data_IF_901421326467
#
_entry.id   IF_901421326467
#
_cell.length_a   1.000
_cell.length_b   1.000
_cell.length_c   1.000
_cell.angle_alpha   90.00
_cell.angle_beta   90.00
_cell.angle_gamma   90.00
#
_symmetry.space_group_name_H-M   'P 1'
#
loop_
_entity.id
_entity.type
_entity.pdbx_description
1 polymer ?
#
# COMPACT_ATOMS: atom_id res chain seq x y z
N UNK A 1 13.29 -23.89 -16.91
CA UNK A 1 14.65 -23.85 -16.30
C UNK A 1 15.93 -23.58 -17.36
N UNK A 2 16.86 -23.08 -17.03
CA UNK A 2 17.75 -23.42 -18.29
C UNK A 2 19.51 -21.91 -17.46
N UNK A 3 20.13 -22.54 -18.71
CA UNK A 3 21.29 -21.40 -18.55
C UNK A 3 20.72 -19.80 -18.97
N UNK A 4 21.15 -18.25 -17.92
CA UNK A 4 20.76 -17.31 -18.77
C UNK A 4 21.82 -16.96 -19.91
N UNK A 5 21.33 -16.84 -21.20
CA UNK A 5 22.07 -16.51 -22.12
C UNK A 5 22.08 -14.85 -22.66
N UNK A 6 21.28 -14.42 -22.48
CA UNK A 6 21.10 -12.52 -22.36
C UNK A 6 20.36 -12.28 -21.60
N UNK A 7 20.51 -10.83 -20.97
CA UNK A 7 20.29 -9.95 -20.18
C UNK A 7 19.84 -8.43 -20.95
N UNK A 8 18.57 -8.14 -20.81
CA UNK A 8 18.54 -6.73 -21.04
C UNK A 8 18.53 -6.09 -20.44
N UNK A 9 18.69 -5.98 -18.54
CA UNK A 9 18.84 -5.21 -17.89
C UNK A 9 19.79 -4.64 -16.60
N UNK A 10 19.86 -4.03 -16.28
CA UNK A 10 20.76 -3.79 -14.84
C UNK A 10 19.95 -3.67 -13.96
N UNK A 11 20.70 -3.95 -12.49
CA UNK A 11 20.26 -3.70 -11.51
C UNK A 11 19.94 -2.29 -10.60
N UNK A 12 18.84 -2.23 -10.46
CA UNK A 12 18.57 -1.04 -9.77
C UNK A 12 17.70 -0.11 -10.99
N UNK A 13 17.67 -0.36 -12.19
CA UNK A 13 16.85 0.29 -13.18
C UNK A 13 15.31 0.36 -13.48
N UNK A 14 14.65 1.18 -13.66
CA UNK A 14 13.20 1.00 -13.55
C UNK A 14 12.81 0.20 -15.25
N UNK A 15 11.71 -0.62 -14.73
CA UNK A 15 11.23 -1.01 -16.18
C UNK A 15 9.65 -0.94 -16.36
N UNK A 16 9.78 -1.06 -17.27
CA UNK A 16 7.79 -1.06 -17.82
C UNK A 16 7.39 -2.24 -17.63
N UNK A 17 5.81 -2.42 -17.05
CA UNK A 17 5.32 -3.88 -17.83
C UNK A 17 5.46 -4.27 -19.52
N UNK A 18 5.78 -5.66 -19.46
CA UNK A 18 5.77 -6.23 -21.06
C UNK A 18 7.23 -5.77 -21.32
N UNK A 19 8.70 -5.20 -20.34
CA UNK A 19 9.72 -5.05 -20.64
C UNK A 19 10.43 -6.49 -20.72
N UNK A 20 11.17 -7.22 -21.78
CA UNK A 20 12.24 -8.03 -21.74
C UNK A 20 13.05 -7.92 -20.09
N UNK A 21 13.49 -8.58 -19.77
CA UNK A 21 14.21 -8.75 -19.04
C UNK A 21 15.47 -9.91 -19.03
N UNK A 22 15.34 -10.90 -19.15
CA UNK A 22 16.31 -12.37 -19.21
C UNK A 22 15.69 -13.01 -20.24
N UNK A 23 17.07 -13.87 -21.37
CA UNK A 23 16.87 -14.71 -21.96
C UNK A 23 17.32 -16.34 -21.33
N UNK A 24 16.60 -17.22 -21.43
CA UNK A 24 17.01 -18.56 -20.78
C UNK A 24 17.18 -19.22 -22.13
N UNK A 25 18.56 -20.47 -22.26
CA UNK A 25 18.93 -20.84 -23.62
C UNK A 25 17.57 -21.68 -23.85
N UNK A 26 16.92 -21.53 -25.54
CA UNK A 26 15.53 -22.16 -25.61
C UNK A 26 15.97 -23.46 -26.79
N UNK A 27 16.84 -23.79 -26.72
CA UNK A 27 16.80 -24.86 -28.35
C UNK A 27 16.54 -26.05 -27.35
N UNK A 28 16.50 -26.41 -26.57
CA UNK A 28 15.66 -27.60 -25.74
C UNK A 28 13.96 -27.83 -25.99
N UNK A 29 13.68 -26.40 -25.80
CA UNK A 29 12.01 -25.79 -26.03
C UNK A 29 11.58 -26.01 -27.78
N UNK A 30 12.51 -25.08 -28.44
CA UNK A 30 12.53 -25.12 -29.92
C UNK A 30 12.62 -26.47 -30.36
N UNK A 31 12.99 -27.41 -29.98
CA UNK A 31 13.52 -28.66 -30.57
C UNK A 31 11.85 -29.50 -29.90
N UNK A 32 11.75 -29.37 -28.67
CA UNK A 32 10.36 -29.96 -28.22
C UNK A 32 9.20 -29.61 -29.25
N UNK A 33 9.26 -28.21 -29.24
CA UNK A 33 7.76 -27.78 -30.30
C UNK A 33 8.29 -28.40 -31.46
N UNK A 34 9.27 -28.62 -32.16
CA UNK A 34 9.32 -28.73 -33.50
C UNK A 34 8.69 -30.80 -33.77
N UNK A 35 9.10 -31.34 -32.33
CA UNK A 35 8.90 -32.45 -32.08
C UNK A 35 6.94 -32.36 -32.10
N UNK A 36 6.48 -31.71 -31.48
CA UNK A 36 5.15 -31.69 -31.04
C UNK A 36 3.98 -31.24 -32.47
N UNK A 37 5.08 -30.95 -33.31
CA UNK A 37 4.22 -29.71 -34.56
C UNK A 37 4.57 -31.29 -35.73
N UNK A 38 5.67 -32.24 -35.48
CA UNK A 38 6.13 -32.85 -36.53
C UNK A 38 4.66 -34.52 -36.41
N UNK A 39 4.64 -34.38 -34.75
CA UNK A 39 3.51 -35.16 -33.71
C UNK A 39 2.14 -34.87 -34.71
N UNK A 40 1.64 -33.48 -34.68
CA UNK A 40 0.23 -33.24 -34.68
C UNK A 40 0.21 -33.17 -36.91
N UNK A 41 1.11 -33.05 -37.25
CA UNK A 41 1.14 -33.33 -38.63
C UNK A 41 0.69 -34.44 -39.11
N UNK A 42 1.79 -35.63 -38.84
CA UNK A 42 1.43 -36.80 -38.86
C UNK A 42 -0.13 -37.27 -38.37
N UNK A 43 -0.71 -37.35 -37.52
CA UNK A 43 -2.01 -36.88 -36.90
C UNK A 43 -3.27 -36.64 -38.04
N UNK A 44 -3.10 -35.34 -38.35
CA UNK A 44 -3.73 -34.24 -39.50
C UNK A 44 -3.77 -35.35 -40.68
N UNK A 45 -2.34 -36.17 -41.23
CA UNK A 45 -2.48 -36.54 -42.57
C UNK A 45 -2.87 -38.17 -42.29
N UNK A 46 -3.30 -39.16 -41.05
CA UNK A 46 -3.92 -39.67 -40.70
C UNK A 46 -5.57 -39.95 -40.53
N UNK A 47 -5.67 -38.63 -40.13
CA UNK A 47 -7.56 -38.33 -40.47
C UNK A 47 -7.59 -37.66 -41.79
N UNK A 48 -6.71 -37.44 -42.60
CA UNK A 48 -7.38 -36.40 -43.77
C UNK A 48 -7.49 -37.87 -44.60
N UNK A 49 -6.67 -39.23 -44.36
CA UNK A 49 -6.69 -40.44 -45.16
C UNK A 49 -8.14 -40.91 -44.52
N UNK A 50 -8.39 -41.14 -43.43
CA UNK A 50 -9.61 -41.74 -42.64
C UNK A 50 -11.15 -41.24 -42.93
N UNK A 51 -10.66 -39.56 -43.78
CA UNK A 51 -12.00 -38.72 -43.64
C UNK A 51 -12.24 -39.52 -45.39
N UNK A 52 -11.27 -39.48 -46.00
CA UNK A 52 -11.36 -39.81 -47.75
C UNK A 52 -11.68 -41.18 -47.91
N UNK A 53 -11.53 -42.06 -46.69
CA UNK A 53 -11.90 -43.68 -46.74
C UNK A 53 -13.73 -43.44 -46.27
N UNK A 54 -13.74 -42.40 -45.13
CA UNK A 54 -14.85 -42.56 -44.70
C UNK A 54 -16.36 -42.07 -46.22
N UNK A 55 -15.68 -40.94 -46.67
CA UNK A 55 -16.29 -40.40 -48.14
C UNK A 55 -16.42 -41.19 -49.21
N UNK A 56 -15.59 -42.02 -49.40
CA UNK A 56 -15.76 -43.43 -50.28
C UNK A 56 -16.55 -44.69 -50.01
N UNK A 57 -16.46 -45.11 -48.47
CA UNK A 57 -17.52 -45.81 -47.67
C UNK A 57 -19.04 -45.23 -47.80
N UNK A 58 -19.26 -43.61 -46.93
CA UNK A 58 -20.62 -43.62 -47.79
C UNK A 58 -21.39 -43.64 -48.95
N UNK A 59 -20.28 -43.47 -50.52
CA UNK A 59 -21.09 -43.19 -51.82
C UNK A 59 -20.94 -45.16 -51.83
N UNK A 60 -20.13 -45.71 -51.31
CA UNK A 60 -20.26 -47.15 -52.03
C UNK A 60 -21.94 -47.52 -51.29
N UNK A 61 -21.90 -47.21 -49.42
CA UNK A 61 -23.55 -47.50 -48.86
C UNK A 61 -24.73 -46.48 -50.14
N UNK A 62 -24.45 -45.43 -50.20
CA UNK A 62 -25.45 -44.60 -50.84
C UNK A 62 -25.81 -46.21 -51.96
N UNK A 63 -24.79 -46.73 -52.82
CA UNK A 63 -24.96 -47.80 -53.82
C UNK A 63 -25.45 -48.96 -53.66
N UNK A 64 -25.55 -49.22 -52.43
CA UNK A 64 -25.99 -51.01 -51.46
C UNK A 64 -25.34 -51.21 -51.78
N UNK A 65 -23.78 -51.32 -51.57
CA UNK A 65 -22.87 -52.05 -51.88
C UNK A 65 -21.73 -52.39 -50.37
N UNK A 66 -22.10 -51.48 -49.42
CA UNK A 66 -21.74 -52.34 -47.93
C UNK A 66 -22.73 -52.03 -46.86
N UNK A 67 -22.46 -52.13 -45.79
CA UNK A 67 -23.82 -52.48 -44.66
C UNK A 67 -23.53 -51.10 -43.57
N UNK A 68 -24.62 -50.68 -43.32
CA UNK A 68 -24.43 -49.46 -42.60
C UNK A 68 -23.43 -49.81 -41.51
N UNK A 69 -23.08 -50.84 -40.77
CA UNK A 69 -22.14 -50.92 -39.71
C UNK A 69 -20.98 -50.53 -40.38
N UNK A 70 -20.95 -50.44 -41.68
CA UNK A 70 -19.07 -50.44 -42.20
C UNK A 70 -18.75 -48.70 -41.98
N UNK A 71 -19.97 -48.32 -42.85
CA UNK A 71 -19.74 -46.86 -42.25
C UNK A 71 -19.62 -46.37 -41.03
N UNK A 72 -20.69 -46.97 -40.19
CA UNK A 72 -20.84 -46.37 -38.79
C UNK A 72 -19.19 -46.44 -38.03
N UNK A 73 -18.96 -47.76 -38.40
CA UNK A 73 -17.31 -48.22 -37.74
C UNK A 73 -16.45 -47.67 -38.06
N UNK A 74 -16.39 -46.46 -39.63
CA UNK A 74 -15.26 -45.89 -40.09
C UNK A 74 -15.12 -44.97 -39.24
N UNK A 75 -16.64 -43.97 -39.43
CA UNK A 75 -17.11 -42.77 -38.46
C UNK A 75 -16.56 -42.77 -37.50
N UNK A 76 -16.48 -43.73 -36.40
CA UNK A 76 -16.09 -43.98 -34.86
C UNK A 76 -14.22 -43.60 -35.25
N UNK A 77 -13.86 -44.03 -36.01
CA UNK A 77 -12.72 -44.12 -36.67
C UNK A 77 -12.02 -42.65 -36.85
N UNK A 78 -12.78 -42.09 -37.55
CA UNK A 78 -12.42 -40.31 -37.96
C UNK A 78 -12.76 -39.79 -36.84
N UNK A 79 -13.83 -39.82 -35.82
CA UNK A 79 -13.98 -39.31 -34.62
C UNK A 79 -12.69 -39.25 -33.69
N UNK A 80 -12.28 -40.71 -33.69
CA UNK A 80 -11.38 -41.10 -32.80
C UNK A 80 -9.89 -40.23 -33.16
N UNK A 81 -9.65 -40.30 -34.43
CA UNK A 81 -8.34 -39.26 -34.90
C UNK A 81 -8.56 -37.72 -35.05
N UNK A 82 -10.01 -37.84 -35.28
CA UNK A 82 -9.89 -35.91 -34.86
C UNK A 82 -9.84 -35.64 -33.18
N UNK A 83 -10.13 -36.70 -32.29
CA UNK A 83 -9.52 -35.95 -30.73
C UNK A 83 -7.82 -36.81 -31.16
N UNK A 84 -7.45 -37.36 -31.41
CA UNK A 84 -5.75 -37.55 -31.67
C UNK A 84 -5.52 -36.11 -32.08
N UNK A 85 -6.04 -35.80 -33.42
CA UNK A 85 -5.32 -34.37 -33.70
C UNK A 85 -5.43 -33.23 -32.32
N UNK A 86 -6.61 -33.12 -31.95
CA UNK A 86 -7.05 -32.40 -30.92
C UNK A 86 -5.78 -32.54 -29.49
N UNK A 87 -5.75 -33.79 -29.49
CA UNK A 87 -4.71 -33.59 -28.24
C UNK A 87 -3.38 -33.73 -28.54
N UNK A 88 -2.52 -33.96 -29.87
CA UNK A 88 -1.56 -33.45 -30.61
C UNK A 88 -1.33 -31.64 -30.79
N UNK A 89 -2.58 -30.92 -30.90
CA UNK A 89 -2.42 -29.35 -31.40
C UNK A 89 -2.66 -29.06 -29.96
N UNK A 90 -3.06 -29.77 -28.49
CA UNK A 90 -2.85 -28.93 -27.11
C UNK A 90 -1.51 -29.35 -26.91
N UNK A 91 -0.35 -30.46 -27.11
CA UNK A 91 0.91 -30.63 -26.90
C UNK A 91 1.73 -29.68 -27.60
N UNK A 92 1.20 -29.04 -28.60
CA UNK A 92 1.69 -27.69 -29.34
C UNK A 92 1.72 -26.83 -28.67
N UNK A 93 0.80 -26.33 -28.40
CA UNK A 93 0.58 -25.21 -27.54
C UNK A 93 1.23 -25.13 -26.34
N UNK A 94 1.40 -26.39 -25.60
CA UNK A 94 2.01 -26.75 -24.45
C UNK A 94 3.81 -26.47 -25.04
N UNK A 95 3.57 -26.38 -25.61
CA UNK A 95 5.23 -26.61 -25.89
C UNK A 95 5.99 -25.24 -26.63
N UNK A 96 4.58 -24.44 -27.33
CA UNK A 96 4.75 -23.31 -27.62
C UNK A 96 4.81 -22.19 -26.39
N UNK A 97 4.09 -22.15 -25.39
CA UNK A 97 4.05 -21.42 -23.86
C UNK A 97 5.20 -21.94 -23.18
N UNK A 98 5.43 -23.14 -22.93
CA UNK A 98 6.98 -23.58 -22.62
C UNK A 98 8.40 -22.81 -23.67
N UNK A 99 7.95 -22.45 -24.68
CA UNK A 99 9.00 -22.28 -25.15
C UNK A 99 8.92 -20.26 -25.15
N UNK A 100 8.19 -19.96 -25.06
CA UNK A 100 7.65 -18.29 -24.67
C UNK A 100 8.37 -18.01 -23.33
N UNK A 101 7.85 -18.92 -22.18
CA UNK A 101 8.70 -18.76 -21.12
C UNK A 101 10.13 -18.62 -20.79
N UNK A 102 10.96 -19.32 -21.84
CA UNK A 102 12.36 -18.84 -22.48
C UNK A 102 12.48 -16.99 -22.19
N UNK A 103 11.82 -16.35 -22.85
CA UNK A 103 11.88 -14.85 -22.47
C UNK A 103 11.31 -14.60 -21.07
N UNK A 104 11.98 -14.24 -19.83
CA UNK A 104 11.31 -13.48 -19.31
C UNK A 104 10.87 -11.86 -18.95
N UNK A 105 9.57 -11.50 -18.70
CA UNK A 105 9.09 -9.99 -19.01
C UNK A 105 8.62 -9.61 -17.77
N UNK A 106 8.95 -8.10 -18.09
CA UNK A 106 8.87 -7.68 -16.41
C UNK A 106 6.91 -7.88 -16.17
N UNK A 107 6.28 -8.36 -15.40
CA UNK A 107 4.96 -8.24 -14.77
C UNK A 107 4.30 -7.27 -14.61
N UNK A 108 5.15 -5.98 -14.47
CA UNK A 108 4.41 -4.49 -13.81
C UNK A 108 5.58 -3.91 -14.44
N UNK A 109 5.07 -2.05 -14.42
CA UNK A 109 6.24 -1.54 -14.41
C UNK A 109 6.27 -0.71 -13.01
N UNK A 110 7.97 -0.99 -12.31
CA UNK A 110 8.39 -0.88 -11.18
C UNK A 110 10.01 -0.46 -11.55
N UNK A 111 10.71 -0.38 -10.33
CA UNK A 111 12.01 -0.52 -10.30
C UNK A 111 12.66 -1.91 -10.07
N UNK A 112 13.52 -2.34 -10.41
CA UNK A 112 14.39 -3.71 -10.14
C UNK A 112 15.42 -3.52 -9.00
N UNK A 113 15.43 -4.34 -7.95
CA UNK A 113 16.48 -4.49 -7.20
C UNK A 113 17.78 -4.69 -7.68
N UNK A 114 18.91 -3.98 -7.05
CA UNK A 114 20.08 -3.98 -7.41
C UNK A 114 21.14 -5.70 -7.43
N UNK A 115 20.38 -6.13 -6.57
CA UNK A 115 20.74 -7.79 -6.75
C UNK A 115 19.96 -8.51 -7.76
N UNK A 116 20.75 -8.85 -8.87
CA UNK A 116 20.11 -9.71 -10.19
C UNK A 116 21.17 -10.95 -10.59
N UNK A 117 20.66 -11.57 -11.26
CA UNK A 117 21.36 -13.19 -11.56
C UNK A 117 22.42 -12.73 -13.12
N UNK A 118 23.64 -13.41 -13.29
CA UNK A 118 24.16 -12.92 -13.95
C UNK A 118 24.36 -14.35 -15.34
N UNK A 119 24.84 -13.56 -16.24
CA UNK A 119 24.35 -14.23 -17.92
C UNK A 119 25.36 -15.17 -17.69
N UNK A 120 24.66 -16.79 -18.00
CA UNK A 120 25.84 -18.09 -17.88
C UNK A 120 25.03 -19.03 -16.45
N UNK A 121 24.40 -18.47 -15.59
CA UNK A 121 23.70 -19.03 -14.18
C UNK A 121 22.29 -19.98 -14.91
N UNK A 122 22.74 -20.76 -14.24
CA UNK A 122 21.86 -21.97 -13.85
C UNK A 122 20.55 -21.49 -13.73
N UNK A 123 19.20 -21.46 -14.29
CA UNK A 123 17.97 -21.38 -13.09
C UNK A 123 16.79 -21.94 -13.16
N UNK A 124 16.22 -22.45 -12.19
CA UNK A 124 15.09 -23.26 -11.96
C UNK A 124 13.88 -22.92 -11.83
N UNK A 125 12.34 -23.01 -12.47
CA UNK A 125 11.50 -22.72 -12.55
C UNK A 125 11.11 -23.48 -10.84
N UNK A 126 10.38 -22.23 -10.27
CA UNK A 126 9.82 -22.14 -9.14
C UNK A 126 10.77 -22.08 -7.96
N UNK A 127 12.05 -22.06 -8.04
CA UNK A 127 13.05 -22.05 -7.03
C UNK A 127 13.86 -21.13 -7.02
N UNK A 128 14.38 -20.13 -7.79
CA UNK A 128 15.45 -19.29 -8.77
C UNK A 128 14.70 -17.87 -8.85
N UNK A 129 14.74 -16.81 -7.84
CA UNK A 129 14.48 -15.81 -7.96
C UNK A 129 15.47 -15.06 -8.93
N UNK A 130 14.89 -14.38 -9.88
CA UNK A 130 16.28 -14.25 -11.07
C UNK A 130 16.57 -12.27 -10.44
N UNK A 131 15.56 -11.52 -10.28
CA UNK A 131 15.20 -10.13 -9.98
C UNK A 131 14.16 -9.83 -8.70
N UNK A 132 14.16 -9.12 -7.79
CA UNK A 132 12.77 -8.65 -6.96
C UNK A 132 12.67 -7.45 -7.73
N UNK A 133 11.48 -6.53 -7.87
CA UNK A 133 11.00 -5.40 -8.32
C UNK A 133 9.95 -5.34 -7.64
N UNK A 134 9.69 -3.66 -7.19
CA UNK A 134 8.60 -2.88 -6.53
C UNK A 134 8.08 -1.94 -7.75
N UNK A 135 6.80 -1.57 -7.37
CA UNK A 135 6.20 -0.28 -7.71
C UNK A 135 6.22 0.78 -6.57
N UNK A 136 6.77 1.45 -6.45
CA UNK A 136 7.44 2.43 -5.73
C UNK A 136 6.39 3.85 -6.06
N UNK A 137 5.27 3.84 -7.34
CA UNK A 137 4.46 5.01 -7.32
C UNK A 137 3.16 4.06 -7.74
N UNK A 138 2.17 4.25 -7.07
CA UNK A 138 1.91 4.94 -5.61
C UNK A 138 2.57 4.17 -4.47
N UNK A 139 3.18 4.47 -3.99
CA UNK A 139 3.66 3.72 -2.50
C UNK A 139 2.72 3.94 -1.35
N UNK A 140 2.47 2.89 -0.55
CA UNK A 140 1.72 2.52 1.19
C UNK A 140 2.54 3.10 1.95
N UNK A 141 1.88 3.91 3.21
CA UNK A 141 2.53 4.02 4.79
C UNK A 141 1.79 3.73 5.17
N UNK A 142 2.12 2.67 6.05
CA UNK A 142 1.31 1.34 7.30
C UNK A 142 1.62 2.28 8.50
N UNK A 143 0.33 2.38 9.30
CA UNK A 143 0.76 2.65 10.40
C UNK A 143 -0.28 2.52 11.34
N UNK A 144 0.24 2.40 12.79
CA UNK A 144 -1.36 1.56 13.53
C UNK A 144 -1.53 2.71 14.26
N UNK A 145 -3.15 2.70 14.78
CA UNK A 145 -3.79 3.65 15.67
C UNK A 145 -4.28 2.68 16.82
N UNK A 146 -4.32 3.13 18.38
CA UNK A 146 -4.52 2.70 19.29
C UNK A 146 -6.55 2.94 19.33
N UNK A 147 -6.77 1.91 19.50
CA UNK A 147 -8.56 1.68 20.00
C UNK A 147 -9.23 3.27 20.38
N UNK A 148 -8.39 3.72 21.11
CA UNK A 148 -8.98 5.26 21.71
C UNK A 148 -8.72 6.16 20.65
N UNK A 149 -7.85 6.43 19.51
CA UNK A 149 -7.24 7.05 18.04
C UNK A 149 -8.28 6.61 17.61
N UNK A 150 -8.55 5.28 17.02
CA UNK A 150 -9.84 4.77 16.53
C UNK A 150 -11.46 5.17 16.58
N UNK A 151 -11.52 5.29 17.94
CA UNK A 151 -13.01 5.85 18.37
C UNK A 151 -13.36 7.21 18.18
N UNK A 152 -12.17 7.71 18.42
CA UNK A 152 -12.66 9.61 18.90
C UNK A 152 -12.13 9.72 16.84
N UNK A 153 -11.42 8.68 16.19
CA UNK A 153 -11.44 9.03 14.24
C UNK A 153 -12.94 9.14 13.97
N UNK A 154 -13.61 7.99 14.30
CA UNK A 154 -14.91 7.45 14.10
C UNK A 154 -16.07 8.48 14.58
N UNK A 155 -16.05 8.62 15.91
CA UNK A 155 -16.91 9.85 16.13
C UNK A 155 -16.60 10.80 15.57
N UNK A 156 -15.48 11.62 14.90
CA UNK A 156 -15.39 12.61 13.97
C UNK A 156 -15.78 12.42 12.82
N UNK A 157 -15.81 11.08 12.44
CA UNK A 157 -16.35 10.25 11.24
C UNK A 157 -17.59 10.82 10.91
N UNK A 158 -18.57 10.49 11.14
CA UNK A 158 -19.72 10.50 12.03
C UNK A 158 -20.69 11.98 12.19
N UNK A 159 -19.88 13.01 12.41
CA UNK A 159 -20.05 14.05 12.41
C UNK A 159 -19.80 14.95 10.66
N UNK A 160 -18.98 14.06 9.51
CA UNK A 160 -18.48 15.21 8.89
C UNK A 160 -18.53 14.53 7.43
N UNK A 161 -19.23 13.23 7.20
CA UNK A 161 -19.46 12.27 6.37
C UNK A 161 -18.49 11.59 5.39
N UNK A 162 -17.66 10.40 6.13
CA UNK A 162 -16.88 9.63 6.33
C UNK A 162 -15.22 9.75 5.65
N UNK A 163 -14.87 8.33 5.88
CA UNK A 163 -12.93 8.34 6.01
C UNK A 163 -12.02 8.92 4.91
N UNK A 164 -12.67 9.26 3.78
CA UNK A 164 -12.15 9.79 2.43
C UNK A 164 -12.02 11.35 2.70
N UNK A 165 -12.47 12.12 3.80
CA UNK A 165 -11.77 13.45 4.17
C UNK A 165 -10.51 13.60 5.03
N UNK A 166 -10.13 12.52 5.12
CA UNK A 166 -9.09 12.83 6.05
C UNK A 166 -7.31 12.94 5.29
N UNK A 167 -6.74 14.35 5.69
CA UNK A 167 -5.35 14.16 4.82
C UNK A 167 -4.42 13.58 5.32
N UNK A 168 -3.28 12.94 4.88
CA UNK A 168 -2.64 12.08 5.60
C UNK A 168 -1.10 13.07 5.21
N UNK A 169 -0.28 13.34 5.96
CA UNK A 169 0.82 13.75 5.76
C UNK A 169 1.85 12.94 6.12
N UNK A 170 3.20 12.85 5.78
CA UNK A 170 4.36 12.28 6.17
C UNK A 170 5.49 13.34 6.63
N UNK A 171 6.37 13.11 7.74
CA UNK A 171 7.61 13.72 8.08
C UNK A 171 8.46 12.42 7.88
N UNK A 172 9.51 12.18 6.86
CA UNK A 172 10.79 11.61 6.70
C UNK A 172 11.64 11.45 8.61
N UNK A 173 12.23 10.77 7.92
CA UNK A 173 13.31 10.17 9.19
C UNK A 173 14.20 11.37 9.49
N UNK A 174 14.39 12.49 8.71
CA UNK A 174 15.15 13.71 8.38
C UNK A 174 14.94 14.81 9.36
N UNK A 175 13.38 14.59 9.39
CA UNK A 175 12.71 15.79 9.55
C UNK A 175 12.23 17.00 8.64
N UNK A 176 12.23 16.64 7.51
CA UNK A 176 11.67 17.19 6.21
C UNK A 176 10.33 16.41 6.03
N UNK A 177 8.98 17.05 5.71
CA UNK A 177 7.56 17.03 5.41
C UNK A 177 7.94 16.71 3.60
N UNK A 178 6.97 15.64 3.60
CA UNK A 178 6.91 14.88 2.40
C UNK A 178 5.83 16.06 1.46
N UNK A 179 6.13 16.28 0.18
CA UNK A 179 5.53 17.82 -0.01
C UNK A 179 4.19 17.01 -0.74
N UNK A 180 3.69 16.07 -0.74
CA UNK A 180 2.50 15.02 -1.19
C UNK A 180 1.85 14.49 -0.14
N UNK A 181 0.61 14.87 -0.03
CA UNK A 181 0.08 14.47 0.87
C UNK A 181 -1.18 13.24 0.65
N UNK A 182 -1.06 12.30 1.35
CA UNK A 182 -1.63 11.00 1.14
C UNK A 182 -3.22 11.11 1.68
N UNK A 183 -3.71 10.11 1.32
CA UNK A 183 -5.22 9.59 1.79
C UNK A 183 -5.77 7.94 2.47
N UNK A 184 -6.56 8.27 3.11
CA UNK A 184 -6.43 6.59 3.69
C UNK A 184 -6.40 5.97 2.84
N UNK A 185 -6.33 4.79 2.36
CA UNK A 185 -6.45 3.64 1.68
C UNK A 185 -7.65 2.57 1.81
N UNK A 186 -6.65 1.87 3.18
CA UNK A 186 -7.39 0.74 3.68
C UNK A 186 -7.18 0.56 5.44
N UNK A 187 -8.51 0.17 6.54
CA UNK A 187 -7.77 -0.12 7.77
C UNK A 187 -8.49 -1.37 8.03
N UNK A 188 -7.69 -2.12 8.36
CA UNK A 188 -8.02 -3.49 9.06
C UNK A 188 -9.29 -3.34 9.32
N UNK A 189 -10.03 -4.43 9.52
CA UNK A 189 -11.33 -4.66 10.53
C UNK A 189 -10.91 -5.34 11.34
N UNK A 190 -10.06 -5.70 12.13
CA UNK A 190 -9.88 -6.35 13.74
C UNK A 190 -8.86 -6.03 14.65
N UNK A 191 -8.47 -5.51 15.71
CA UNK A 191 -7.68 -5.33 16.65
C UNK A 191 -6.47 -6.24 16.64
N UNK A 192 -5.17 -5.87 16.27
CA UNK A 192 -4.35 -7.02 16.66
C UNK A 192 -4.59 -6.96 18.11
N UNK A 193 -4.68 -8.16 18.64
CA UNK A 193 -4.91 -9.09 19.96
C UNK A 193 -3.93 -8.66 20.94
N UNK A 194 -2.24 -8.73 20.47
CA UNK A 194 -1.23 -8.46 21.41
C UNK A 194 -1.37 -6.80 21.38
N UNK A 195 -1.53 -5.64 20.71
CA UNK A 195 -1.29 -4.60 20.78
C UNK A 195 -2.43 -3.75 21.43
N UNK A 196 -3.69 -4.11 21.14
CA UNK A 196 -5.16 -3.60 20.71
C UNK A 196 -4.91 -2.28 19.40
N UNK A 197 -3.98 -2.64 18.65
CA UNK A 197 -4.19 -1.99 17.55
C UNK A 197 -4.55 -2.31 16.30
N UNK A 198 -5.80 -1.28 15.62
CA UNK A 198 -5.48 -1.13 14.65
C UNK A 198 -4.94 -0.64 12.78
N UNK A 199 -4.55 -1.72 12.04
CA UNK A 199 -3.26 -0.96 11.28
C UNK A 199 -4.05 -0.32 9.89
N UNK A 200 -3.55 0.47 9.85
CA UNK A 200 -4.28 1.63 8.54
C UNK A 200 -3.01 1.61 7.53
N UNK A 201 -3.47 1.98 6.18
CA UNK A 201 -2.66 1.99 5.22
C UNK A 201 -2.94 3.02 4.37
N UNK A 202 -2.37 4.33 4.12
CA UNK A 202 -2.46 5.53 3.59
C UNK A 202 -1.71 5.54 1.84
N UNK A 203 -2.18 5.78 0.97
CA UNK A 203 -2.17 5.91 -0.25
C UNK A 203 -1.02 7.27 -0.49
N UNK A 204 -0.43 7.11 -0.85
CA UNK A 204 0.76 8.06 -1.71
C UNK A 204 1.51 8.33 -3.16
N UNK A 205 1.25 9.34 -3.63
CA UNK A 205 1.61 9.43 -4.83
C UNK A 205 3.36 9.70 -4.45
N UNK A 206 4.08 9.15 -5.19
CA UNK A 206 5.67 9.11 -5.19
C UNK A 206 6.15 9.21 -7.02
N UNK A 207 5.86 10.48 -7.51
CA UNK A 207 6.45 9.88 -8.79
C UNK A 207 8.33 10.56 -8.98
N UNK A 208 8.78 11.57 -7.85
CA UNK A 208 10.29 11.51 -7.95
C UNK A 208 10.86 10.06 -7.50
N UNK A 209 10.08 9.15 -7.16
CA UNK A 209 10.45 7.65 -5.90
C UNK A 209 11.49 8.11 -5.01
N UNK A 210 10.85 9.59 -4.31
CA UNK A 210 11.71 9.93 -3.00
C UNK A 210 11.38 8.93 -1.93
N UNK A 211 10.27 8.37 -1.80
CA UNK A 211 9.72 7.17 -0.94
C UNK A 211 10.33 5.74 -1.11
N UNK A 212 11.15 5.40 -0.51
CA UNK A 212 11.12 3.88 -0.89
C UNK A 212 10.64 3.06 0.08
N UNK A 213 10.21 1.73 -0.12
CA UNK A 213 9.39 0.28 0.42
C UNK A 213 10.40 0.52 1.49
N UNK A 214 10.14 -0.16 2.93
CA UNK A 214 11.05 -0.03 4.06
C UNK A 214 11.45 0.91 5.19
N UNK A 215 11.30 2.08 4.36
CA UNK A 215 11.52 3.67 5.19
C UNK A 215 10.72 4.11 6.26
N UNK A 216 11.34 4.31 7.19
CA UNK A 216 10.29 5.08 8.57
C UNK A 216 10.25 6.48 8.04
N UNK A 217 8.58 6.74 8.69
CA UNK A 217 8.63 8.03 8.47
C UNK A 217 7.08 8.03 9.86
N UNK A 218 7.18 9.41 9.83
CA UNK A 218 6.52 9.50 10.48
C UNK A 218 4.73 10.31 10.20
N UNK A 219 4.09 9.90 10.33
CA UNK A 219 2.48 9.66 10.38
C UNK A 219 1.37 10.81 10.57
N UNK A 220 1.22 11.84 10.43
CA UNK A 220 0.02 12.91 11.14
C UNK A 220 -1.16 13.24 9.88
N UNK A 221 -2.04 12.40 11.04
CA UNK A 221 -3.21 13.27 10.53
C UNK A 221 -3.78 14.00 10.58
N UNK A 222 -4.40 14.86 9.62
CA UNK A 222 -4.96 16.05 9.12
C UNK A 222 -6.36 15.98 9.57
N UNK A 223 -7.01 16.07 10.87
CA UNK A 223 -8.49 16.24 10.85
C UNK A 223 -9.22 17.58 10.71
N UNK A 224 -10.37 17.69 10.73
CA UNK A 224 -11.03 19.06 10.50
C UNK A 224 -10.51 20.14 11.27
N UNK A 225 -10.60 21.70 10.85
CA UNK A 225 -10.10 22.55 11.94
C UNK A 225 -11.43 22.67 12.90
N UNK A 226 -11.40 22.79 13.97
CA UNK A 226 -12.75 23.51 14.93
C UNK A 226 -12.31 25.01 14.78
N UNK A 227 -13.50 25.61 14.12
CA UNK A 227 -13.88 26.98 13.94
C UNK A 227 -13.98 27.61 15.09
N UNK A 228 -12.92 28.72 15.23
CA UNK A 228 -13.09 29.45 16.50
C UNK A 228 -12.59 28.85 18.23
N UNK A 229 -12.23 27.72 18.20
CA UNK A 229 -11.50 27.05 18.87
C UNK A 229 -10.65 28.06 19.93
N UNK A 230 -10.98 28.49 21.57
CA UNK A 230 -10.45 29.16 22.76
C UNK A 230 -9.45 28.43 23.06
N UNK A 231 -8.16 29.13 22.63
CA UNK A 231 -6.80 28.23 23.18
C UNK A 231 -6.36 29.00 24.36
N UNK A 232 -5.86 28.10 25.27
CA UNK A 232 -5.01 28.69 26.27
C UNK A 232 -3.77 27.61 26.52
N UNK A 233 -3.24 28.67 26.49
CA UNK A 233 -1.68 28.34 26.67
C UNK A 233 -1.39 26.83 28.49
N UNK A 234 -0.17 26.25 28.08
CA UNK A 234 -0.67 25.20 28.36
C UNK A 234 -0.27 26.18 30.33
N UNK A 235 0.94 26.76 30.15
CA UNK A 235 1.71 27.65 31.62
C UNK A 235 0.87 28.22 32.30
N UNK A 236 -0.54 28.46 31.60
CA UNK A 236 -1.70 29.34 32.38
C UNK A 236 -2.75 28.12 33.14
N UNK A 237 -2.44 27.12 32.84
CA UNK A 237 -3.17 25.78 33.18
C UNK A 237 -3.22 26.03 34.70
N UNK A 238 -3.64 25.89 35.47
CA UNK A 238 -3.59 25.20 36.71
C UNK A 238 -4.29 24.03 37.26
N UNK A 239 -4.29 23.30 38.10
CA UNK A 239 -5.33 22.09 38.58
C UNK A 239 -5.25 22.09 39.86
N UNK A 240 -6.47 21.80 40.75
CA UNK A 240 -6.42 21.71 42.10
C UNK A 240 -7.43 20.88 42.11
N UNK A 241 -7.21 19.62 42.98
CA UNK A 241 -8.18 18.97 43.50
C UNK A 241 -8.80 17.94 42.65
N UNK A 242 -8.28 17.68 40.78
CA UNK A 242 -8.91 17.41 39.74
C UNK A 242 -9.49 17.78 38.69
N UNK A 243 -10.01 19.59 39.13
CA UNK A 243 -10.36 20.60 38.21
C UNK A 243 -9.49 21.52 37.55
N UNK A 244 -9.56 21.62 36.27
CA UNK A 244 -8.81 22.82 35.78
C UNK A 244 -9.17 24.05 36.24
N UNK A 245 -8.39 25.52 36.48
CA UNK A 245 -8.97 26.59 36.57
C UNK A 245 -7.44 27.34 35.73
N UNK A 246 -8.24 28.55 35.10
CA UNK A 246 -7.05 29.95 34.73
C UNK A 246 -6.89 30.88 36.30
N UNK A 247 -6.14 32.04 35.89
CA UNK A 247 -6.28 33.12 36.34
C UNK A 247 -6.74 34.16 34.98
N UNK A 248 -7.92 34.62 35.76
CA UNK A 248 -8.38 36.12 34.46
C UNK A 248 -8.01 37.37 35.41
N UNK A 249 -7.99 38.43 34.79
CA UNK A 249 -7.73 39.56 34.90
C UNK A 249 -9.48 40.03 35.00
N UNK A 250 -9.90 39.73 36.34
CA UNK A 250 -11.47 40.66 35.89
C UNK A 250 -11.42 42.35 36.66
N UNK A 251 -12.69 42.23 36.75
CA UNK A 251 -12.79 43.70 37.29
C UNK A 251 -11.55 44.25 38.12
N UNK A 252 -11.41 45.91 37.82
CA UNK A 252 -10.36 46.48 38.43
C UNK A 252 -9.15 45.99 38.69
N UNK A 253 -8.59 45.20 37.61
CA UNK A 253 -7.49 44.87 37.24
C UNK A 253 -7.06 43.65 38.77
N UNK A 254 -8.12 42.85 39.23
CA UNK A 254 -8.37 41.78 40.43
C UNK A 254 -7.91 40.34 39.33
N UNK A 255 -7.33 39.48 40.02
CA UNK A 255 -7.08 38.18 39.64
C UNK A 255 -8.56 37.40 39.73
N UNK A 256 -8.98 36.67 39.02
CA UNK A 256 -10.24 35.48 39.69
C UNK A 256 -10.06 34.47 38.79
N UNK A 257 -10.27 33.39 40.09
CA UNK A 257 -10.01 32.08 39.41
C UNK A 257 -10.91 31.48 38.90
N UNK A 258 -11.05 31.00 37.18
CA UNK A 258 -12.05 30.80 36.78
C UNK A 258 -11.75 29.12 36.26
N UNK A 259 -12.93 28.39 36.73
CA UNK A 259 -12.70 26.89 36.26
C UNK A 259 -13.26 26.56 35.31
N UNK A 260 -12.31 25.90 34.02
CA UNK A 260 -12.50 25.61 32.72
C UNK A 260 -12.32 23.98 32.69
N UNK A 261 -12.98 23.82 31.65
CA UNK A 261 -12.93 22.18 31.13
C UNK A 261 -12.48 22.40 29.63
N UNK A 262 -11.03 21.67 29.48
CA UNK A 262 -10.07 21.25 28.79
C UNK A 262 -10.10 20.01 27.74
N UNK A 263 -10.22 20.33 26.64
CA UNK A 263 -10.11 19.63 25.17
C UNK A 263 -8.98 18.96 24.82
N UNK A 264 -8.42 18.71 24.01
CA UNK A 264 -7.54 18.53 23.33
C UNK A 264 -5.97 19.18 23.43
N UNK A 265 -4.96 18.53 24.01
CA UNK A 265 -3.43 19.57 23.80
C UNK A 265 -2.79 19.51 22.25
N UNK A 266 -2.52 20.76 22.08
CA UNK A 266 -2.43 21.37 20.42
C UNK A 266 -0.98 22.37 20.34
N UNK A 267 0.14 21.67 20.55
CA UNK A 267 1.32 21.95 20.72
C UNK A 267 1.71 22.69 22.28
N UNK A 268 1.55 23.67 22.48
CA UNK A 268 1.87 24.65 23.18
C UNK A 268 0.73 24.81 24.04
N UNK A 269 -0.81 24.66 23.71
CA UNK A 269 -2.12 25.30 23.90
C UNK A 269 -2.67 23.93 24.17
N UNK A 270 -4.18 24.32 25.34
CA UNK A 270 -5.23 23.10 25.42
C UNK A 270 -6.04 24.01 24.56
N UNK A 271 -7.06 23.12 24.02
CA UNK A 271 -8.66 23.86 23.67
C UNK A 271 -9.16 24.22 24.68
N UNK A 272 -10.12 25.12 24.72
CA UNK A 272 -11.09 25.29 25.65
C UNK A 272 -12.24 24.56 25.19
N UNK A 273 -13.47 23.90 25.85
CA UNK A 273 -14.40 23.40 26.18
C UNK A 273 -15.47 24.74 26.37
N UNK A 274 -15.22 24.52 27.51
CA UNK A 274 -16.35 25.68 28.40
C UNK A 274 -15.91 26.39 29.80
N UNK A 275 -15.90 27.35 30.03
CA UNK A 275 -15.63 28.06 30.95
C UNK A 275 -14.86 29.95 30.91
N UNK A 276 -14.40 29.98 29.19
CA UNK A 276 -13.60 31.01 29.00
C UNK A 276 -14.61 31.75 27.79
N UNK A 277 -14.39 32.96 28.04
CA UNK A 277 -14.69 33.97 26.79
C UNK A 277 -13.98 34.19 25.84
N UNK A 278 -14.03 34.79 25.12
CA UNK A 278 -12.94 34.84 23.63
C UNK A 278 -12.36 36.52 24.25
N UNK A 279 -13.41 37.54 25.17
CA UNK A 279 -12.92 38.58 25.71
C UNK A 279 -11.92 38.72 26.96
N UNK A 280 -11.82 37.67 27.53
CA UNK A 280 -10.95 36.83 28.67
C UNK A 280 -9.21 37.66 28.61
N UNK A 281 -8.76 37.76 29.80
CA UNK A 281 -7.40 38.05 29.35
C UNK A 281 -6.78 36.82 30.19
N UNK A 282 -6.06 36.13 30.27
CA UNK A 282 -5.36 35.13 30.59
C UNK A 282 -4.20 35.38 31.18
N UNK A 283 -4.03 35.27 32.68
CA UNK A 283 -2.79 35.66 33.19
C UNK A 283 -1.77 33.89 33.05
N UNK A 284 -0.41 34.42 32.61
CA UNK A 284 0.37 33.38 31.89
C UNK A 284 1.97 33.21 32.80
N UNK A 285 2.00 34.39 33.35
CA UNK A 285 3.42 34.29 34.32
C UNK A 285 2.68 35.18 35.97
N UNK A 286 3.51 34.87 36.77
CA UNK A 286 3.14 35.31 38.37
C UNK A 286 2.25 34.55 39.20
N UNK A 287 1.84 33.20 38.00
CA UNK A 287 1.11 32.64 38.75
C UNK A 287 1.43 31.84 40.31
N UNK A 288 2.46 31.76 40.35
CA UNK A 288 2.95 30.72 41.93
C UNK A 288 2.60 31.74 42.86
N UNK A 289 2.47 32.97 43.15
CA UNK A 289 2.30 33.81 44.57
C UNK A 289 0.86 34.57 44.19
N UNK A 290 0.03 34.67 43.30
CA UNK A 290 -0.65 35.17 42.90
C UNK A 290 -1.99 34.04 43.43
N UNK A 291 -2.78 34.79 44.61
CA UNK A 291 -4.28 34.75 45.15
C UNK A 291 -5.61 35.34 44.06
N UNK A 292 -6.51 34.45 44.45
CA UNK A 292 -7.83 34.87 43.88
C UNK A 292 -7.91 36.31 44.53
N UNK A 293 -8.89 37.32 44.18
CA UNK A 293 -9.15 38.83 44.56
C UNK A 293 -7.51 39.65 44.08
N UNK A 294 -6.17 39.27 44.73
CA UNK A 294 -5.04 39.61 44.77
C UNK A 294 -4.99 40.94 43.06
N UNK A 295 -4.27 42.10 43.54
CA UNK A 295 -3.86 42.77 42.59
C UNK A 295 -2.91 42.52 41.85
N UNK A 296 -3.30 43.06 40.14
CA UNK A 296 -2.59 42.64 39.09
C UNK A 296 -2.19 43.92 38.51
N UNK A 297 -0.77 43.82 38.23
CA UNK A 297 0.12 44.72 37.14
C UNK A 297 0.46 43.92 35.99
N UNK A 298 -1.13 44.52 34.93
CA UNK A 298 -0.65 43.70 33.89
C UNK A 298 -0.34 44.02 33.20
N UNK A 299 0.58 43.18 32.29
CA UNK A 299 1.43 43.49 31.16
C UNK A 299 1.06 42.30 30.14
N UNK A 300 0.57 42.96 28.73
CA UNK A 300 0.54 42.48 27.67
C UNK A 300 1.44 42.13 26.88
N UNK A 301 1.54 40.01 26.89
CA UNK A 301 2.18 39.83 25.90
C UNK A 301 1.89 39.22 24.46
N UNK A 302 2.74 38.61 23.79
CA UNK A 302 2.06 37.98 22.46
C UNK A 302 2.59 36.87 22.49
N UNK A 303 2.03 35.53 21.92
CA UNK A 303 2.01 34.17 21.62
C UNK A 303 3.42 34.37 21.44
N UNK A 304 4.06 35.01 20.44
CA UNK A 304 4.81 34.83 20.06
C UNK A 304 6.72 35.34 20.84
N UNK A 305 6.11 36.31 22.04
CA UNK A 305 7.31 36.41 23.01
C UNK A 305 7.27 35.34 23.90
N UNK A 306 6.36 34.74 24.02
CA UNK A 306 6.61 33.49 25.02
C UNK A 306 6.74 32.49 24.60
N UNK A 307 7.52 32.43 22.92
CA UNK A 307 7.66 31.16 22.15
C UNK A 307 6.54 30.15 22.15
N UNK A 308 5.26 30.52 22.32
CA UNK A 308 4.50 29.58 22.55
C UNK A 308 3.78 28.92 20.55
N UNK A 309 3.91 27.85 20.51
CA UNK A 309 3.42 27.05 18.96
C UNK A 309 2.10 26.35 18.67
N UNK A 310 1.48 26.26 18.46
CA UNK A 310 0.47 25.35 18.19
C UNK A 310 0.96 23.98 17.06
N UNK A 311 3.02 24.02 16.65
CA UNK A 311 2.97 23.10 16.20
C UNK A 311 3.67 22.06 17.77
N UNK A 312 3.65 20.87 17.42
CA UNK A 312 3.91 20.10 18.56
C UNK A 312 5.15 19.61 18.87
N UNK A 313 6.16 19.74 19.88
CA UNK A 313 7.46 20.05 19.76
C UNK A 313 8.00 18.39 19.37
N UNK A 314 9.12 18.29 18.77
CA UNK A 314 9.76 17.70 18.23
C UNK A 314 10.96 16.69 19.03
N UNK A 315 10.69 17.40 19.85
CA UNK A 315 12.00 17.08 21.27
C UNK A 315 11.77 15.88 21.74
N UNK A 316 10.49 15.63 22.12
CA UNK A 316 10.08 14.40 22.87
C UNK A 316 10.57 13.29 22.45
N UNK A 317 10.99 12.50 21.09
CA UNK A 317 11.07 11.48 20.76
C UNK A 317 12.91 11.08 20.53
N UNK A 318 13.72 11.35 21.51
CA UNK A 318 15.09 11.44 21.57
C UNK A 318 15.22 10.23 23.13
N UNK A 319 14.15 9.96 23.79
CA UNK A 319 14.14 9.30 24.95
C UNK A 319 13.31 7.90 24.98
N UNK A 320 13.99 6.93 24.07
CA UNK A 320 13.80 5.80 24.47
C UNK A 320 14.18 4.54 23.54
N UNK A 321 15.67 4.51 22.42
CA UNK A 321 16.02 3.36 21.84
C UNK A 321 16.67 2.13 22.78
N UNK A 322 15.60 1.03 22.54
CA UNK A 322 16.14 -0.04 23.55
C UNK A 322 17.72 -0.17 23.21
N UNK A 323 18.92 -0.25 24.12
CA UNK A 323 20.24 -0.77 23.50
C UNK A 323 20.26 -2.08 23.30
N UNK A 324 20.64 -2.60 22.51
CA UNK A 324 21.07 -4.32 21.95
C UNK A 324 21.47 -4.76 23.35
N UNK A 325 20.99 -5.84 23.31
CA UNK A 325 21.56 -7.03 24.65
C UNK A 325 22.79 -7.46 23.88
N UNK A 326 24.09 -7.77 24.39
CA UNK A 326 25.29 -8.41 23.72
C UNK A 326 25.12 -10.03 23.62
#
# INVERSE_FOLDING_TARGET
SGNIVEKYITGGQPVRAGQPLYRIDARQYESALLQAKANLAQSEATLANARMDLDRYQQLYANAAISEQTVSNQQAQVNAYEAAVAAHQAMVQQAQENLDDTTIYAPMSGQLSVNDVAVGTFVSAGTTTLVSMGASNPIYAQFSLSENEYLNFVEQEAKQGGIGSVVVELTLSNGSKYPITGRIATADRALTAQTGTLTVKALFDNPDGLLLPGMFARVTLIGDTIPNALLVPERAVQQLLGKSFVMVVGANNKAEARTITLGEKIGSYYVVKDGLDASDTVVVEGLTTLQEGGDLAVTMVTPDDMGFTLEGDSSDFNASAPTPAQ
#
